data_IF_947883191774
#
_entry.id   IF_947883191774
#
_cell.length_a   1.000
_cell.length_b   1.000
_cell.length_c   1.000
_cell.angle_alpha   90.00
_cell.angle_beta   90.00
_cell.angle_gamma   90.00
#
_symmetry.space_group_name_H-M   'P 1'
#
loop_
_entity.id
_entity.type
_entity.pdbx_description
1 polymer ?
#
# COMPACT_ATOMS: atom_id res chain seq x y z
N UNK A 1 -1.54 -13.56 -5.42
CA UNK A 1 -0.16 -13.34 -4.29
C UNK A 1 0.87 -12.08 -4.99
N UNK A 2 1.59 -11.54 -3.84
CA UNK A 2 1.99 -10.15 -4.01
C UNK A 2 3.48 -10.48 -3.73
N UNK A 3 4.91 -10.12 -4.76
CA UNK A 3 5.98 -10.48 -4.72
C UNK A 3 7.26 -9.38 -4.54
N UNK A 4 7.31 -9.23 -3.53
CA UNK A 4 8.39 -7.88 -3.83
C UNK A 4 9.92 -8.25 -3.51
N UNK A 5 10.64 -8.78 -4.64
CA UNK A 5 12.16 -9.28 -4.60
C UNK A 5 13.37 -8.80 -3.50
N UNK A 6 13.00 -7.05 -3.53
CA UNK A 6 14.07 -6.23 -3.62
C UNK A 6 13.78 -5.93 -1.97
N UNK A 7 12.61 -6.17 -1.43
CA UNK A 7 12.35 -6.05 0.84
C UNK A 7 12.78 -7.04 1.05
N UNK A 8 13.84 -6.70 1.83
CA UNK A 8 14.24 -7.72 3.01
C UNK A 8 13.91 -7.36 4.31
N UNK A 9 13.38 -6.70 4.75
CA UNK A 9 12.47 -6.36 5.84
C UNK A 9 11.83 -8.02 6.79
N UNK A 10 12.05 -8.19 7.69
CA UNK A 10 11.16 -9.11 8.82
C UNK A 10 9.27 -8.96 9.07
N UNK A 11 9.31 -7.45 8.76
CA UNK A 11 7.73 -6.73 8.93
C UNK A 11 7.55 -6.50 7.68
N UNK A 12 6.68 -6.69 7.98
CA UNK A 12 5.37 -6.31 6.65
C UNK A 12 5.20 -5.21 6.70
N UNK A 13 5.56 -4.69 5.70
CA UNK A 13 5.16 -3.18 4.87
C UNK A 13 3.30 -2.67 5.32
N UNK A 14 2.53 -1.63 5.49
CA UNK A 14 1.49 -1.33 5.29
C UNK A 14 0.88 -1.67 4.09
N UNK A 15 1.62 -0.64 3.47
CA UNK A 15 1.86 0.02 1.78
C UNK A 15 1.44 -1.72 0.80
N UNK A 16 2.74 -2.28 1.72
CA UNK A 16 2.20 -3.77 1.18
C UNK A 16 1.37 -4.85 1.30
N UNK A 17 0.99 -4.64 2.54
CA UNK A 17 -0.15 -4.91 2.60
C UNK A 17 -1.79 -4.79 2.23
N UNK A 18 -1.54 -3.38 2.12
CA UNK A 18 -2.78 -2.42 1.32
C UNK A 18 -2.97 -3.55 0.00
N UNK A 19 -1.66 -3.23 -0.40
CA UNK A 19 -1.58 -3.53 -2.60
C UNK A 19 -2.42 -5.12 -2.65
N UNK A 20 -1.96 -6.00 -1.58
CA UNK A 20 -2.64 -7.88 -1.74
C UNK A 20 -4.12 -7.05 -1.51
N UNK A 21 -4.19 -6.44 -0.11
CA UNK A 21 -5.62 -6.53 0.43
C UNK A 21 -6.36 -5.96 -1.05
N UNK A 22 -6.20 -4.86 -1.73
CA UNK A 22 -7.23 -4.40 -3.05
C UNK A 22 -7.42 -5.62 -3.93
N UNK A 23 -6.19 -6.58 -4.43
CA UNK A 23 -6.30 -7.77 -4.85
C UNK A 23 -7.23 -8.56 -4.30
N UNK A 24 -7.13 -8.76 -2.76
CA UNK A 24 -8.32 -9.81 -2.39
C UNK A 24 -9.67 -9.09 -2.57
N UNK A 25 -9.96 -7.98 -2.38
CA UNK A 25 -11.18 -7.42 -2.56
C UNK A 25 -11.63 -7.22 -4.29
N UNK A 26 -11.01 -7.97 -4.91
CA UNK A 26 -11.36 -7.54 -6.48
C UNK A 26 -11.20 -9.10 -6.61
N UNK A 27 -11.08 -9.69 -6.16
CA UNK A 27 -11.19 -10.99 -6.38
C UNK A 27 -12.93 -11.52 -5.24
N UNK A 28 -12.95 -11.20 -4.23
CA UNK A 28 -14.41 -11.09 -3.68
C UNK A 28 -15.49 -10.26 -4.37
N UNK A 29 -15.28 -8.97 -4.78
CA UNK A 29 -16.16 -8.65 -5.63
C UNK A 29 -16.74 -9.80 -6.81
N UNK A 30 -15.48 -10.29 -7.41
CA UNK A 30 -15.69 -11.14 -8.84
C UNK A 30 -16.23 -12.71 -8.09
N UNK A 31 -15.67 -13.59 -7.11
CA UNK A 31 -16.04 -14.36 -7.22
C UNK A 31 -16.58 -14.38 -5.84
N UNK A 32 -17.03 -13.70 -5.34
CA UNK A 32 -17.57 -14.15 -3.55
C UNK A 32 -16.23 -13.61 -2.77
N UNK A 33 -16.61 -13.83 -0.85
CA UNK A 33 -15.69 -13.76 0.11
C UNK A 33 -15.20 -14.59 0.06
N UNK A 34 -15.70 -15.75 -0.28
CA UNK A 34 -15.18 -16.96 0.39
C UNK A 34 -14.00 -17.16 -0.27
N UNK A 35 -13.66 -16.65 -1.74
CA UNK A 35 -12.81 -16.79 -2.70
C UNK A 35 -11.19 -16.13 -2.40
N UNK A 36 -11.57 -15.40 -1.29
CA UNK A 36 -10.68 -14.32 -0.84
C UNK A 36 -10.13 -13.85 0.22
N UNK A 37 -10.56 -15.37 1.14
CA UNK A 37 -9.81 -15.32 2.36
C UNK A 37 -8.87 -14.69 3.04
N UNK A 38 -7.64 -15.01 2.11
CA UNK A 38 -6.63 -14.68 2.51
C UNK A 38 -5.88 -14.40 1.29
N UNK A 39 -4.44 -13.97 1.44
CA UNK A 39 -3.56 -14.07 0.16
C UNK A 39 -1.97 -13.63 0.94
N UNK A 40 -1.02 -13.99 0.19
CA UNK A 40 0.85 -14.10 0.52
C UNK A 40 1.50 -12.65 -0.05
N UNK A 41 2.27 -12.11 0.69
CA UNK A 41 3.29 -10.95 0.13
C UNK A 41 4.89 -11.93 0.74
N UNK A 42 4.88 -11.92 -0.69
CA UNK A 42 7.14 -12.80 -0.26
C UNK A 42 7.71 -11.55 -0.83
N UNK A 43 8.07 -11.33 0.51
CA UNK A 43 9.79 -10.74 0.13
C UNK A 43 10.67 -11.65 -0.10
N UNK A 44 12.16 -11.52 0.05
CA UNK A 44 13.38 -11.56 -0.61
C UNK A 44 13.49 -12.99 0.55
N UNK A 45 13.41 -12.51 1.73
CA UNK A 45 13.75 -13.81 2.91
C UNK A 45 12.53 -14.59 3.85
N UNK A 46 11.44 -13.85 3.39
CA UNK A 46 10.22 -13.88 4.53
C UNK A 46 9.19 -13.98 3.59
N UNK A 47 7.87 -14.57 4.02
CA UNK A 47 6.57 -14.95 3.27
C UNK A 47 5.61 -14.39 4.73
N UNK A 48 4.86 -13.10 4.26
CA UNK A 48 3.70 -13.18 5.26
C UNK A 48 2.54 -13.48 4.24
N UNK A 49 1.72 -13.98 5.47
CA UNK A 49 0.07 -14.18 5.16
C UNK A 49 -0.73 -13.13 5.40
N UNK A 50 -1.18 -12.75 4.94
CA UNK A 50 -2.67 -11.75 5.17
C UNK A 50 -3.92 -12.06 5.10
N UNK A 51 -4.69 -11.97 6.17
CA UNK A 51 -6.52 -12.77 5.71
C UNK A 51 -6.85 -11.02 5.44
N UNK A 52 -8.03 -11.77 4.56
CA UNK A 52 -8.93 -10.02 4.31
C UNK A 52 -9.70 -10.11 5.40
N UNK A 53 -9.80 -9.49 6.73
CA UNK A 53 -10.89 -8.83 7.75
C UNK A 53 -11.60 -7.44 7.20
N UNK A 54 -12.52 -7.71 7.66
CA UNK A 54 -13.12 -6.20 7.97
C UNK A 54 -12.52 -5.16 8.25
N UNK A 55 -11.24 -5.34 9.31
CA UNK A 55 -10.27 -3.92 9.21
C UNK A 55 -9.84 -3.92 8.29
N UNK A 56 -9.20 -4.33 7.67
CA UNK A 56 -8.46 -4.50 6.25
C UNK A 56 -8.94 -3.68 5.01
N UNK A 57 -10.08 -3.87 4.88
CA UNK A 57 -10.85 -3.59 3.83
C UNK A 57 -11.17 -2.25 4.05
N UNK A 58 -11.82 -1.94 5.80
CA UNK A 58 -12.03 -0.96 6.12
C UNK A 58 -10.82 0.23 5.48
N UNK A 59 -9.80 0.25 6.01
CA UNK A 59 -8.73 0.44 5.92
C UNK A 59 -8.11 0.47 4.43
N UNK A 60 -8.13 -0.26 3.78
CA UNK A 60 -8.14 0.38 1.99
C UNK A 60 -8.86 0.83 1.16
N UNK A 61 -10.32 0.75 1.81
CA UNK A 61 -11.43 2.02 1.06
C UNK A 61 -10.78 2.93 1.92
N UNK A 62 -10.53 3.50 3.16
CA UNK A 62 -10.04 4.47 3.53
C UNK A 62 -9.10 5.60 2.92
N UNK A 63 -7.90 4.64 2.39
CA UNK A 63 -7.22 4.95 1.77
C UNK A 63 -7.50 5.46 0.29
N UNK A 64 -7.74 4.38 -0.07
CA UNK A 64 -9.03 4.91 -1.71
C UNK A 64 -9.31 6.28 -1.55
N UNK A 65 -9.92 6.83 -0.69
CA UNK A 65 -11.40 7.81 -0.64
C UNK A 65 -10.33 8.99 -0.13
N UNK A 66 -9.28 8.78 0.41
CA UNK A 66 -7.67 9.48 0.63
C UNK A 66 -7.73 10.27 -0.67
N UNK A 67 -6.83 8.84 -0.92
CA UNK A 67 -6.64 9.08 -2.93
C UNK A 67 -7.32 9.63 -3.85
N UNK A 68 -8.75 9.65 -3.88
CA UNK A 68 -9.61 10.35 -4.44
C UNK A 68 -10.02 11.49 -4.11
N UNK A 69 -9.98 11.61 -2.82
CA UNK A 69 -10.25 13.36 -2.28
C UNK A 69 -9.13 14.26 -2.67
N UNK A 70 -8.01 13.80 -2.38
CA UNK A 70 -6.67 14.43 -2.60
C UNK A 70 -6.48 14.75 -4.28
N UNK A 71 -6.64 13.90 -5.72
CA UNK A 71 -6.83 14.06 -6.95
C UNK A 71 -8.15 14.77 -7.01
N UNK A 72 -9.25 15.18 -6.47
CA UNK A 72 -10.75 16.30 -6.78
C UNK A 72 -9.82 17.63 -6.42
N UNK A 73 -9.39 17.62 -5.36
CA UNK A 73 -8.55 18.82 -4.89
C UNK A 73 -7.17 19.47 -5.65
N UNK A 74 -6.49 18.50 -5.72
CA UNK A 74 -5.15 18.80 -6.17
C UNK A 74 -4.29 19.19 -5.27
N UNK A 75 -4.44 18.89 -3.93
CA UNK A 75 -3.37 18.83 -3.10
C UNK A 75 -2.94 17.97 -2.26
N UNK A 76 -2.04 17.54 -3.05
CA UNK A 76 -1.67 16.08 -2.46
C UNK A 76 -0.39 17.07 -2.04
N UNK A 77 -0.42 17.21 -0.83
CA UNK A 77 1.11 17.03 0.56
C UNK A 77 2.32 16.48 0.48
N UNK A 78 3.51 16.81 0.49
CA UNK A 78 4.52 15.89 0.32
C UNK A 78 5.10 14.84 1.84
N UNK A 79 4.96 13.89 1.69
CA UNK A 79 5.31 12.83 3.58
C UNK A 79 6.43 13.31 3.78
N UNK A 80 6.88 15.07 4.13
CA UNK A 80 8.38 15.25 4.68
C UNK A 80 8.42 14.77 6.48
N UNK A 81 6.99 14.12 6.67
CA UNK A 81 6.58 13.18 8.20
C UNK A 81 8.03 11.86 8.21
N UNK A 82 7.92 11.25 6.54
CA UNK A 82 8.95 10.12 6.76
C UNK A 82 10.14 10.84 5.62
N UNK A 83 11.45 10.69 6.16
CA UNK A 83 12.34 11.82 5.54
C UNK A 83 12.83 10.73 4.57
N UNK A 84 13.07 9.58 4.57
CA UNK A 84 13.32 8.69 3.75
C UNK A 84 12.07 8.69 2.65
N UNK A 85 11.00 8.80 2.19
CA UNK A 85 10.15 9.14 1.10
C UNK A 85 10.87 10.16 0.46
N UNK A 86 11.47 11.46 1.15
CA UNK A 86 11.19 12.55 -0.08
C UNK A 86 12.99 12.18 -0.01
N UNK A 87 13.91 11.29 0.58
CA UNK A 87 15.33 11.19 -0.09
C UNK A 87 15.48 10.04 -1.48
N UNK A 88 14.19 9.32 -1.56
CA UNK A 88 14.18 8.63 -2.47
C UNK A 88 13.02 8.50 -4.04
N UNK A 89 12.46 9.90 -3.79
CA UNK A 89 11.38 10.49 -4.42
C UNK A 89 12.09 10.88 -5.83
N UNK A 90 11.01 10.06 -6.55
CA UNK A 90 12.01 10.23 -7.79
C UNK A 90 11.34 12.01 -8.49
N UNK A 91 10.99 12.81 -7.82
CA UNK A 91 10.67 14.29 -7.97
C UNK A 91 11.36 14.63 -7.41
N UNK A 92 12.35 14.19 -6.31
CA UNK A 92 12.95 14.81 -5.50
C UNK A 92 13.90 16.63 -6.32
N UNK A 93 14.76 16.20 -7.66
CA UNK A 93 15.42 17.08 -8.01
C UNK A 93 14.67 18.66 -8.61
N UNK A 94 13.35 18.14 -9.10
CA UNK A 94 12.41 19.06 -9.47
C UNK A 94 11.64 19.89 -8.37
N UNK A 95 11.58 19.12 -6.99
CA UNK A 95 10.58 19.44 -5.69
C UNK A 95 11.13 20.80 -5.26
N UNK A 96 10.68 21.94 -5.46
CA UNK A 96 10.85 23.22 -4.63
C UNK A 96 10.73 22.91 -2.97
N UNK A 97 10.16 21.95 -2.87
CA UNK A 97 10.12 21.37 -0.86
C UNK A 97 10.53 20.39 -0.41
N UNK A 98 11.93 20.10 -1.07
CA UNK A 98 12.71 18.62 -0.62
C UNK A 98 12.97 19.46 0.59
N UNK A 99 13.61 18.26 1.40
CA UNK A 99 13.88 18.20 2.61
C UNK A 99 15.87 18.32 3.11
N UNK A 100 16.54 18.75 1.87
CA UNK A 100 18.09 18.83 1.99
C UNK A 100 18.20 17.52 0.51
#
# INVERSE_FOLDING_TARGET
MEVKPTRRGARLHESDEMQLVVYLLLVAAEYGERAASYGYVRYRDHTFRVQLTRGRERRCLELRDGVTATRRTGDAGRSHREPGRCARCSFRDVCGQNLA
#
